data_IF_338483152663
#
_entry.id   IF_338483152663
#
_cell.length_a   1.000
_cell.length_b   1.000
_cell.length_c   1.000
_cell.angle_alpha   90.00
_cell.angle_beta   90.00
_cell.angle_gamma   90.00
#
_symmetry.space_group_name_H-M   'P 1'
#
loop_
_entity.id
_entity.type
_entity.pdbx_description
1 polymer ?
#
# COMPACT_ATOMS: atom_id res chain seq x y z
N UNK A 1 -5.11 -19.47 5.54
CA UNK A 1 -4.95 -18.58 6.37
C UNK A 1 -5.80 -17.30 7.00
N UNK A 2 -5.84 -17.42 8.09
CA UNK A 2 -7.33 -17.40 8.62
C UNK A 2 -6.73 -14.88 8.63
N UNK A 3 -8.12 -14.74 8.08
CA UNK A 3 -7.96 -13.35 8.08
C UNK A 3 -8.97 -12.83 9.50
N UNK A 4 -7.83 -13.04 10.56
CA UNK A 4 -8.64 -12.50 11.82
C UNK A 4 -9.16 -11.06 11.79
N UNK A 5 -9.58 -10.32 11.06
CA UNK A 5 -9.29 -9.04 10.92
C UNK A 5 -10.95 -8.66 11.27
N UNK A 6 -11.55 -8.18 12.65
CA UNK A 6 -12.54 -7.82 12.95
C UNK A 6 -13.10 -6.63 13.90
N UNK A 7 -11.40 -6.99 14.77
CA UNK A 7 -12.19 -5.47 15.99
C UNK A 7 -11.18 -4.54 15.81
N UNK A 8 -9.72 -4.04 14.72
CA UNK A 8 -9.05 -3.20 15.56
C UNK A 8 -8.84 -2.44 13.82
N UNK A 9 -9.47 -2.65 13.12
CA UNK A 9 -9.06 -1.99 11.38
C UNK A 9 -10.19 -1.19 11.39
N UNK A 10 -9.53 -0.35 10.67
CA UNK A 10 -10.68 1.42 11.03
C UNK A 10 -10.68 1.66 9.67
N UNK A 11 -9.87 1.50 8.68
CA UNK A 11 -9.84 2.29 7.66
C UNK A 11 -8.48 1.24 6.70
N UNK A 12 -9.35 0.79 5.03
CA UNK A 12 -8.59 -0.30 4.34
C UNK A 12 -8.41 0.25 2.87
N UNK A 13 -7.48 0.31 2.32
CA UNK A 13 -7.25 0.84 0.80
C UNK A 13 -6.60 -0.22 0.05
N UNK A 14 -7.35 -0.95 -0.37
CA UNK A 14 -6.77 -2.00 -1.25
C UNK A 14 -6.28 -1.37 -3.05
N UNK A 15 -4.47 -1.31 -3.52
CA UNK A 15 -4.46 -1.58 -4.45
C UNK A 15 -4.00 -2.39 -5.67
N UNK A 16 -4.48 -3.04 -6.45
CA UNK A 16 -4.27 -3.68 -6.90
C UNK A 16 -3.36 -3.48 -8.18
N UNK A 17 -2.40 -4.10 -8.55
CA UNK A 17 -1.07 -3.49 -9.23
C UNK A 17 0.12 -4.87 -9.86
N UNK A 18 -0.82 -5.85 -10.69
CA UNK A 18 -0.58 -6.51 -11.46
C UNK A 18 0.17 -7.83 -10.42
N UNK A 19 1.26 -7.83 -10.61
CA UNK A 19 1.47 -9.37 -9.89
C UNK A 19 1.55 -8.87 -8.10
N UNK A 20 1.80 -7.71 -7.77
CA UNK A 20 1.54 -6.88 -6.35
C UNK A 20 -0.08 -6.66 -5.92
N UNK A 21 0.09 -6.59 -4.87
CA UNK A 21 -1.21 -5.57 -4.33
C UNK A 21 -0.55 -4.84 -3.10
N UNK A 22 -1.20 -3.64 -3.07
CA UNK A 22 -0.84 -2.90 -1.77
C UNK A 22 -1.91 -3.17 -0.82
N UNK A 23 -1.64 -3.00 0.15
CA UNK A 23 -2.80 -2.72 1.52
C UNK A 23 -2.17 -1.56 2.32
N UNK A 24 -3.52 -0.40 2.18
CA UNK A 24 -3.09 0.88 2.64
C UNK A 24 -3.95 0.68 4.27
N UNK A 25 -3.68 0.27 5.66
CA UNK A 25 -4.38 -0.11 6.62
C UNK A 25 -4.51 1.02 7.66
N UNK A 26 -5.88 1.55 8.12
CA UNK A 26 -5.28 2.39 9.50
C UNK A 26 -5.84 1.11 10.56
N UNK A 27 -5.27 1.02 11.75
CA UNK A 27 -5.44 0.31 12.69
C UNK A 27 -5.02 1.09 14.10
N UNK A 28 -6.41 0.54 15.11
CA UNK A 28 -6.29 1.08 16.35
C UNK A 28 -5.44 0.40 17.23
N UNK A 29 -4.25 0.52 18.32
CA UNK A 29 -3.63 0.06 19.14
C UNK A 29 -4.95 -0.07 20.61
N UNK A 30 -4.47 -1.23 21.42
CA UNK A 30 -5.34 -1.35 22.69
C UNK A 30 -5.33 0.27 23.89
N UNK A 31 -3.92 0.97 23.14
CA UNK A 31 -4.54 2.12 23.93
C UNK A 31 -5.16 3.19 23.23
N UNK A 32 -6.19 3.15 22.32
CA UNK A 32 -6.94 3.77 21.29
C UNK A 32 -6.05 4.90 20.43
N UNK A 33 -4.50 4.81 20.37
CA UNK A 33 -4.26 4.98 19.31
C UNK A 33 -4.13 4.71 17.88
N UNK A 34 -4.06 5.54 17.00
CA UNK A 34 -4.46 4.90 15.82
C UNK A 34 -2.67 5.10 14.69
N UNK A 35 -2.61 3.49 14.31
CA UNK A 35 -1.16 3.83 13.30
C UNK A 35 -1.80 3.22 12.08
N UNK A 36 -0.43 3.72 11.06
CA UNK A 36 -0.74 2.84 9.22
C UNK A 36 0.30 1.48 9.31
N UNK A 37 -0.40 0.73 8.94
CA UNK A 37 -0.09 -0.49 7.85
C UNK A 37 0.20 -0.18 6.37
N UNK A 38 1.30 -0.42 6.01
CA UNK A 38 1.26 -0.35 4.55
C UNK A 38 2.07 -1.97 4.26
N UNK A 39 1.25 -2.90 3.56
CA UNK A 39 1.55 -3.71 3.19
C UNK A 39 1.73 -4.47 1.63
N UNK A 40 2.83 -4.28 0.91
CA UNK A 40 2.99 -5.44 -0.24
C UNK A 40 2.86 -6.75 -0.03
N UNK A 41 1.61 -7.84 -0.82
CA UNK A 41 1.96 -8.74 -1.07
C UNK A 41 2.21 -9.03 -2.96
N UNK A 42 3.45 -9.75 -2.80
CA UNK A 42 3.55 -10.51 -4.32
C UNK A 42 3.76 -11.69 -4.66
N UNK A 43 2.80 -11.49 -5.30
CA UNK A 43 2.33 -13.22 -5.93
C UNK A 43 4.00 -13.60 -6.33
N UNK A 44 4.50 -14.83 -6.26
CA UNK A 44 5.55 -15.19 -6.91
C UNK A 44 4.96 -17.18 -7.29
N UNK A 45 5.85 -17.53 -8.62
CA UNK A 45 5.75 -18.20 -9.36
C UNK A 45 6.82 -19.26 -8.93
N UNK A 46 6.54 -20.36 -8.63
CA UNK A 46 7.35 -21.68 -8.69
C UNK A 46 7.17 -22.43 -9.03
N UNK A 47 8.26 -23.70 -9.11
CA UNK A 47 7.56 -25.07 -9.87
C UNK A 47 7.09 -25.92 -9.13
N UNK A 48 6.76 -25.66 -7.26
CA UNK A 48 6.17 -26.33 -6.30
C UNK A 48 4.91 -25.33 -5.81
N UNK A 49 4.67 -24.02 -7.00
CA UNK A 49 3.66 -23.59 -6.40
C UNK A 49 3.13 -22.23 -6.73
N UNK A 50 1.96 -21.66 -6.00
CA UNK A 50 1.96 -20.26 -5.90
C UNK A 50 1.95 -19.78 -4.55
N UNK A 51 2.89 -18.90 -4.19
CA UNK A 51 3.32 -18.45 -2.63
C UNK A 51 3.20 -17.07 -2.94
N UNK A 52 3.21 -16.33 -1.89
CA UNK A 52 2.96 -14.58 -1.79
C UNK A 52 3.60 -14.06 -0.63
N UNK A 53 4.61 -13.26 -1.29
CA UNK A 53 5.79 -12.67 -0.25
C UNK A 53 5.42 -11.13 -0.17
N UNK A 54 5.26 -11.17 1.83
CA UNK A 54 4.98 -10.08 1.88
C UNK A 54 5.65 -9.19 2.60
N UNK A 55 5.70 -7.56 2.48
CA UNK A 55 6.50 -6.69 3.11
C UNK A 55 5.55 -5.85 3.90
N UNK A 56 6.09 -5.45 5.17
CA UNK A 56 5.12 -4.88 5.79
C UNK A 56 5.41 -3.78 6.94
N UNK A 57 5.16 -2.20 6.74
CA UNK A 57 5.56 -1.66 7.30
C UNK A 57 4.69 -0.86 8.20
N UNK A 58 5.08 -0.31 9.27
CA UNK A 58 3.96 -0.03 10.76
C UNK A 58 4.66 1.28 10.51
N UNK A 59 3.26 2.25 10.75
CA UNK A 59 4.16 3.61 11.06
C UNK A 59 2.90 4.36 11.85
N UNK A 60 3.59 4.97 13.27
CA UNK A 60 3.07 5.29 14.07
C UNK A 60 3.40 6.96 14.14
N UNK A 61 1.71 7.34 14.52
CA UNK A 61 1.74 8.99 14.63
C UNK A 61 2.65 9.79 14.57
N UNK A 62 3.65 9.78 15.56
CA UNK A 62 5.03 10.44 15.68
C UNK A 62 5.61 10.32 14.54
N UNK A 63 5.70 9.58 13.57
CA UNK A 63 6.35 9.97 12.16
C UNK A 63 5.86 9.88 11.00
N UNK A 64 4.69 9.91 11.00
CA UNK A 64 3.66 9.98 10.08
C UNK A 64 3.89 11.02 8.86
N UNK A 65 4.12 12.46 9.55
CA UNK A 65 4.41 13.30 8.85
C UNK A 65 5.91 13.28 7.88
N UNK A 66 7.08 12.92 8.55
CA UNK A 66 8.38 12.70 8.50
C UNK A 66 7.98 11.71 7.15
N UNK A 67 7.74 10.43 7.08
CA UNK A 67 7.26 9.66 6.13
C UNK A 67 6.51 9.99 4.84
N UNK A 68 5.63 11.15 5.19
CA UNK A 68 4.78 11.77 3.74
C UNK A 68 5.77 12.34 3.09
N UNK A 69 6.26 13.41 3.83
CA UNK A 69 7.18 14.55 3.76
C UNK A 69 8.32 13.80 2.65
N UNK A 70 9.00 12.60 3.15
CA UNK A 70 9.80 12.24 2.60
C UNK A 70 9.76 11.84 1.32
N UNK A 71 8.60 10.72 1.46
CA UNK A 71 7.81 10.35 0.42
C UNK A 71 7.52 10.66 -0.95
N UNK A 72 7.02 11.86 -0.57
CA UNK A 72 6.29 12.65 -1.87
C UNK A 72 7.23 13.64 -2.24
N UNK A 73 8.50 14.00 -1.75
CA UNK A 73 9.71 14.57 -2.16
C UNK A 73 10.45 13.78 -3.08
N UNK A 74 10.41 11.96 -2.94
CA UNK A 74 11.57 11.27 -3.38
C UNK A 74 10.19 11.15 -4.60
N UNK A 75 9.19 10.92 -4.82
CA UNK A 75 8.15 10.97 -5.86
C UNK A 75 8.08 11.96 -6.83
N UNK A 76 8.31 12.87 -6.39
CA UNK A 76 8.49 14.57 -7.12
C UNK A 76 9.31 14.34 -8.00
N UNK A 77 10.71 13.82 -6.94
CA UNK A 77 11.53 14.12 -7.87
C UNK A 77 11.91 13.17 -9.16
N UNK A 78 11.46 11.57 -8.64
CA UNK A 78 11.31 10.68 -9.49
C UNK A 78 10.55 10.92 -10.77
N UNK A 79 8.83 11.68 -10.35
CA UNK A 79 8.17 12.47 -11.65
C UNK A 79 8.51 13.62 -12.59
N UNK A 80 9.58 14.57 -11.51
CA UNK A 80 9.65 15.92 -12.87
C UNK A 80 11.48 15.83 -13.59
N UNK A 81 12.13 14.96 -12.17
CA UNK A 81 13.58 15.21 -12.91
C UNK A 81 13.52 13.78 -13.44
N UNK A 82 13.43 12.45 -13.08
CA UNK A 82 13.88 11.58 -13.66
C UNK A 82 13.32 11.00 -14.90
N UNK A 83 12.04 11.16 -14.95
CA UNK A 83 11.16 10.12 -15.88
C UNK A 83 10.04 11.43 -15.75
N UNK A 84 10.32 12.51 -16.32
CA UNK A 84 9.25 13.79 -16.95
C UNK A 84 8.65 13.83 -18.23
N UNK A 85 9.55 12.81 -18.96
CA UNK A 85 8.80 12.40 -20.59
C UNK A 85 7.75 11.01 -20.21
N UNK A 86 7.36 10.06 -18.84
CA UNK A 86 6.68 8.99 -18.67
C UNK A 86 5.25 9.61 -18.22
N UNK A 87 4.58 9.06 -18.65
CA UNK A 87 2.97 9.51 -18.57
C UNK A 87 2.39 8.35 -17.56
N UNK A 88 2.79 8.81 -16.02
CA UNK A 88 2.00 8.04 -15.43
C UNK A 88 0.82 7.95 -14.75
N UNK A 89 0.17 8.85 -15.63
CA UNK A 89 -1.41 8.96 -15.18
C UNK A 89 -2.27 7.60 -16.18
N UNK A 90 -1.29 7.18 -17.39
CA UNK A 90 -2.05 6.36 -18.03
C UNK A 90 -2.57 5.28 -17.48
N UNK A 91 -1.76 4.83 -16.05
CA UNK A 91 -2.24 3.47 -15.15
C UNK A 91 -3.78 4.01 -14.18
N UNK A 92 -3.77 4.98 -14.16
CA UNK A 92 -4.68 6.06 -13.28
C UNK A 92 -6.37 5.49 -13.49
N UNK A 93 -6.84 5.30 -14.80
CA UNK A 93 -7.91 4.66 -15.49
C UNK A 93 -8.49 3.29 -14.47
N UNK A 94 -7.90 2.26 -14.08
CA UNK A 94 -8.27 0.94 -14.07
C UNK A 94 -8.94 1.04 -12.36
N UNK A 95 -8.49 2.26 -11.50
CA UNK A 95 -8.81 2.20 -10.08
C UNK A 95 -10.38 2.57 -9.84
N UNK A 96 -11.12 3.46 -11.34
CA UNK A 96 -12.78 3.61 -10.51
C UNK A 96 -13.77 2.04 -10.81
N UNK A 97 -13.67 1.40 -12.10
CA UNK A 97 -13.82 0.34 -12.00
C UNK A 97 -13.67 -1.25 -11.00
N UNK A 98 -12.86 -1.24 -10.36
CA UNK A 98 -13.10 -1.97 -9.07
C UNK A 98 -13.93 -2.08 -7.93
N UNK A 99 -14.75 -0.76 -7.80
CA UNK A 99 -15.08 -0.33 -6.35
C UNK A 99 -16.97 -0.41 -7.14
N UNK A 100 -17.19 -1.13 -7.98
CA UNK A 100 -18.47 -1.12 -8.47
C UNK A 100 -19.02 -2.66 -8.77
N UNK A 101 -18.81 -3.49 -8.20
CA UNK A 101 -19.01 -5.02 -8.22
C UNK A 101 -18.49 -5.77 -6.68
#
# INVERSE_FOLDING_TARGET
MELNTGLDEVYSKRVNAGKRVYFFDIKSTRGGDYYLTITESKKKTEEDGKFYEKHKIFLYKEDVNKFVHALNEVVYYLKTVLMADYAFDQFDRNIEDTQSK
#
